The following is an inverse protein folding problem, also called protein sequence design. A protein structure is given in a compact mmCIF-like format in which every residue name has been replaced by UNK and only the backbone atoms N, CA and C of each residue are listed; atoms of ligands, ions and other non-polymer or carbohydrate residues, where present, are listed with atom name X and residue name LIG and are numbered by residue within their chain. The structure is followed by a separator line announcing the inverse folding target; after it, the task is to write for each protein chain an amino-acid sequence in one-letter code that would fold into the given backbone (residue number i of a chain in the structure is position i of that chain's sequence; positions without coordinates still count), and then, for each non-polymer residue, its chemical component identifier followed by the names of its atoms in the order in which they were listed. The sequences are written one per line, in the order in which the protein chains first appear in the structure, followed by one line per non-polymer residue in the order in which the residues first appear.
data_IF_022470889676
#
_entry.id   IF_022470889676
#
_cell.length_a   1.000
_cell.length_b   1.000
_cell.length_c   1.000
_cell.angle_alpha   90.00
_cell.angle_beta   90.00
_cell.angle_gamma   90.00
#
_symmetry.space_group_name_H-M   'P 1'
#
loop_
_entity.id
_entity.type
_entity.pdbx_description
1 polymer ?
#
# COMPACT_ATOMS: atom_id res chain seq x y z
N UNK A 1 -19.67 -18.38 21.46
CA UNK A 1 -18.42 -16.94 21.54
C UNK A 1 -17.56 -17.63 21.06
N UNK A 2 -16.46 -16.78 20.09
CA UNK A 2 -15.02 -17.58 19.60
C UNK A 2 -13.81 -17.40 20.45
N UNK A 3 -12.88 -17.77 20.30
CA UNK A 3 -11.96 -17.94 20.88
C UNK A 3 -10.59 -16.97 20.05
N UNK A 4 -10.85 -16.59 19.13
CA UNK A 4 -10.28 -16.11 17.98
C UNK A 4 -10.47 -14.48 19.02
N UNK A 5 -9.32 -13.60 19.41
CA UNK A 5 -9.38 -12.33 19.28
C UNK A 5 -9.51 -11.76 18.19
N UNK A 6 -10.59 -11.45 17.89
CA UNK A 6 -10.79 -10.19 16.52
C UNK A 6 -10.19 -8.66 16.78
N UNK A 7 -9.63 -8.30 15.76
CA UNK A 7 -9.79 -6.81 15.81
C UNK A 7 -10.61 -5.77 16.00
N UNK A 8 -11.90 -6.56 15.98
CA UNK A 8 -13.76 -6.06 16.30
C UNK A 8 -13.85 -6.99 16.56
N UNK A 9 -14.11 -7.00 18.44
CA UNK A 9 -14.29 -8.14 19.13
C UNK A 9 -15.51 -8.21 19.46
N UNK A 10 -16.62 -7.18 18.98
CA UNK A 10 -18.04 -7.02 19.11
C UNK A 10 -19.02 -7.57 17.77
N UNK A 11 -18.34 -7.72 17.11
CA UNK A 11 -18.78 -7.98 15.61
C UNK A 11 -18.88 -9.21 15.38
N UNK A 12 -19.81 -10.05 15.04
CA UNK A 12 -20.12 -11.20 14.14
C UNK A 12 -19.97 -11.07 13.00
N UNK A 13 -19.07 -12.14 12.74
CA UNK A 13 -18.02 -11.75 11.29
C UNK A 13 -19.18 -13.41 10.66
N UNK A 14 -18.77 -13.11 9.04
CA UNK A 14 -19.73 -14.48 8.04
C UNK A 14 -18.08 -15.52 8.35
N UNK A 15 -18.27 -16.96 8.33
CA UNK A 15 -17.26 -17.36 8.11
C UNK A 15 -17.22 -18.00 6.78
N UNK A 16 -15.99 -17.45 6.03
CA UNK A 16 -15.33 -17.91 4.94
C UNK A 16 -15.07 -19.33 4.73
N UNK A 17 -14.92 -20.03 4.11
CA UNK A 17 -15.14 -21.39 3.38
C UNK A 17 -14.02 -21.81 2.33
N UNK A 18 -14.47 -20.85 1.25
CA UNK A 18 -13.95 -21.35 -0.13
C UNK A 18 -13.89 -20.03 -1.23
N UNK A 19 -12.81 -20.06 -1.42
CA UNK A 19 -12.47 -19.19 -2.57
C UNK A 19 -12.45 -19.38 -4.29
N UNK A 20 -13.08 -18.86 -4.93
CA UNK A 20 -13.65 -18.89 -6.30
C UNK A 20 -13.18 -17.91 -7.08
N UNK A 21 -12.01 -18.07 -8.17
CA UNK A 21 -11.97 -16.95 -9.25
C UNK A 21 -11.52 -15.47 -7.93
N UNK A 22 -12.75 -14.30 -8.37
CA UNK A 22 -12.55 -13.10 -7.53
C UNK A 22 -13.07 -13.36 -6.58
N UNK A 23 -14.30 -14.13 -6.13
CA UNK A 23 -15.33 -14.45 -4.84
C UNK A 23 -14.71 -15.27 -3.75
N UNK A 24 -15.20 -14.94 -2.62
CA UNK A 24 -15.19 -15.32 -1.56
C UNK A 24 -16.93 -15.96 -1.25
N UNK A 25 -16.41 -17.88 -1.11
CA UNK A 25 -17.75 -17.90 -0.46
C UNK A 25 -17.69 -18.29 0.88
N UNK A 26 -19.32 -18.12 2.08
CA UNK A 26 -19.07 -18.40 3.40
C UNK A 26 -19.58 -19.52 3.72
N UNK A 27 -20.36 -20.18 4.92
CA UNK A 27 -21.05 -21.23 5.45
C UNK A 27 -22.44 -21.47 4.92
N UNK A 28 -22.74 -20.16 4.43
CA UNK A 28 -24.41 -20.00 3.91
C UNK A 28 -24.37 -20.47 2.45
N UNK A 29 -23.67 -20.09 2.24
CA UNK A 29 -23.48 -20.24 0.60
C UNK A 29 -23.27 -19.07 -0.48
N UNK A 30 -23.09 -18.04 0.41
CA UNK A 30 -23.17 -16.84 -0.45
C UNK A 30 -22.07 -16.00 -0.46
N UNK A 31 -21.79 -15.94 -1.85
CA UNK A 31 -20.81 -15.57 -2.67
C UNK A 31 -20.76 -14.21 -2.64
N UNK A 32 -19.26 -13.52 -2.38
CA UNK A 32 -19.49 -12.32 -2.66
C UNK A 32 -17.71 -11.62 -3.30
N UNK A 33 -18.32 -10.86 -4.02
CA UNK A 33 -17.09 -10.62 -5.35
C UNK A 33 -16.18 -9.25 -4.32
N UNK A 34 -14.55 -10.01 -4.31
CA UNK A 34 -13.40 -9.45 -3.33
C UNK A 34 -13.23 -8.17 -4.35
N UNK A 35 -14.43 -7.57 -3.99
CA UNK A 35 -13.31 -5.61 -5.25
C UNK A 35 -12.50 -5.10 -4.02
N UNK A 36 -11.81 -5.58 -2.93
CA UNK A 36 -10.85 -4.46 -2.21
C UNK A 36 -9.63 -5.51 -1.99
N UNK A 37 -9.64 -6.90 -2.63
CA UNK A 37 -8.41 -7.66 -2.43
C UNK A 37 -8.21 -7.98 -0.91
N UNK A 38 -9.45 -8.20 -0.31
CA UNK A 38 -9.22 -7.60 1.65
C UNK A 38 -8.41 -6.61 1.63
N UNK A 39 -6.95 -5.95 1.26
CA UNK A 39 -6.94 -4.98 1.76
C UNK A 39 -5.39 -4.52 0.84
N UNK A 40 -6.13 -4.84 -0.76
CA UNK A 40 -5.09 -4.94 -1.80
C UNK A 40 -4.22 -5.97 -2.05
N UNK A 41 -4.73 -6.98 -1.53
CA UNK A 41 -4.02 -8.34 -1.24
C UNK A 41 -3.87 -9.31 -2.50
N UNK A 42 -5.43 -9.59 -2.65
CA UNK A 42 -5.46 -10.83 -3.38
C UNK A 42 -5.40 -10.19 -4.77
N UNK A 43 -4.41 -10.21 -5.37
CA UNK A 43 -4.31 -9.69 -7.20
C UNK A 43 -4.91 -10.93 -7.76
N UNK A 44 -4.58 -12.01 -7.67
CA UNK A 44 -4.58 -12.84 -8.42
C UNK A 44 -5.72 -13.77 -8.16
N UNK A 45 -6.70 -13.17 -7.26
CA UNK A 45 -8.06 -13.88 -6.35
C UNK A 45 -7.67 -15.03 -5.67
N UNK A 46 -8.82 -16.39 -5.67
CA UNK A 46 -8.65 -16.85 -4.62
C UNK A 46 -8.21 -18.57 -5.42
N UNK A 47 -8.03 -18.38 -6.08
CA UNK A 47 -8.23 -20.24 -6.51
C UNK A 47 -7.22 -20.28 -7.54
N UNK A 48 -6.06 -19.79 -7.56
CA UNK A 48 -5.19 -19.85 -8.70
C UNK A 48 -4.59 -21.20 -8.52
N UNK A 49 -4.31 -22.71 -9.71
CA UNK A 49 -3.98 -23.56 -8.96
C UNK A 49 -2.47 -23.63 -9.44
N UNK A 50 -1.69 -22.66 -10.09
CA UNK A 50 -0.33 -22.53 -10.62
C UNK A 50 0.28 -22.50 -9.05
N UNK A 51 -0.19 -21.05 -8.12
CA UNK A 51 -0.03 -20.75 -7.20
C UNK A 51 0.20 -21.70 -6.13
N UNK A 52 -1.01 -22.52 -6.03
CA UNK A 52 -1.70 -23.62 -4.82
C UNK A 52 -0.55 -24.85 -5.11
N UNK A 53 0.09 -25.26 -6.53
CA UNK A 53 0.66 -26.37 -6.87
C UNK A 53 2.47 -25.82 -6.76
N UNK A 54 3.00 -24.67 -6.67
CA UNK A 54 4.10 -24.33 -6.31
C UNK A 54 4.32 -24.49 -5.10
N UNK A 55 3.28 -23.98 -4.05
CA UNK A 55 3.36 -24.26 -2.59
C UNK A 55 2.94 -25.65 -1.86
N UNK A 56 2.38 -26.94 -2.90
CA UNK A 56 2.49 -28.04 -2.59
C UNK A 56 4.07 -28.56 -2.97
N UNK A 57 4.55 -28.32 -3.83
CA UNK A 57 5.73 -28.80 -4.58
C UNK A 57 7.01 -28.17 -3.45
N UNK A 58 6.81 -26.94 -3.38
CA UNK A 58 7.99 -26.55 -2.18
C UNK A 58 7.63 -27.16 -0.76
N UNK A 59 6.33 -27.38 -0.46
CA UNK A 59 6.60 -27.51 0.74
C UNK A 59 6.79 -29.24 1.23
N UNK A 60 6.90 -30.21 -0.41
CA UNK A 60 7.35 -31.00 0.21
C UNK A 60 8.70 -31.14 0.00
N UNK A 61 9.24 -30.52 -0.76
CA UNK A 61 10.97 -30.80 -0.79
C UNK A 61 11.56 -30.17 0.44
N UNK A 62 11.26 -28.91 0.70
CA UNK A 62 11.95 -28.01 1.64
C UNK A 62 10.92 -27.26 2.35
N UNK A 63 10.14 -26.78 3.43
CA UNK A 63 9.15 -26.02 3.71
C UNK A 63 10.30 -24.91 4.18
N UNK A 64 10.92 -24.60 5.09
CA UNK A 64 11.87 -23.62 5.72
C UNK A 64 13.45 -24.36 5.77
N UNK A 65 14.16 -23.35 5.64
CA UNK A 65 15.51 -23.77 6.12
C UNK A 65 15.73 -22.26 6.48
N UNK A 66 16.96 -22.39 7.88
CA UNK A 66 17.14 -20.56 8.43
C UNK A 66 18.55 -20.20 7.55
N UNK A 67 18.12 -18.79 7.07
CA UNK A 67 19.10 -17.98 6.73
C UNK A 67 20.52 -17.72 6.92
N UNK A 68 20.81 -18.36 8.55
CA UNK A 68 22.06 -17.71 8.95
C UNK A 68 22.65 -19.13 8.09
N UNK A 69 22.41 -20.48 7.81
CA UNK A 69 22.62 -21.28 7.17
C UNK A 69 22.53 -21.74 5.95
N UNK A 70 21.49 -21.85 5.29
CA UNK A 70 21.40 -21.76 4.13
C UNK A 70 20.00 -20.40 2.76
N UNK A 71 20.72 -20.59 2.12
CA UNK A 71 20.01 -19.82 1.24
C UNK A 71 19.31 -20.84 0.50
N UNK A 72 18.03 -20.62 -0.30
CA UNK A 72 17.14 -21.52 -1.10
C UNK A 72 17.05 -20.78 -2.69
N UNK A 73 16.95 -21.94 -3.95
CA UNK A 73 16.99 -21.47 -5.04
C UNK A 73 15.72 -20.56 -5.47
N UNK A 74 14.79 -21.20 -4.27
CA UNK A 74 13.59 -20.41 -5.00
C UNK A 74 13.39 -18.76 -4.51
N UNK A 75 14.37 -18.92 -3.05
CA UNK A 75 14.42 -17.05 -2.91
C UNK A 75 15.32 -16.87 -3.58
N UNK A 76 16.50 -16.89 -4.24
CA UNK A 76 17.46 -15.96 -5.11
C UNK A 76 17.17 -16.01 -6.65
N UNK A 77 16.07 -16.75 -7.13
CA UNK A 77 15.52 -16.56 -8.35
C UNK A 77 14.41 -15.50 -8.46
N UNK A 78 13.81 -15.71 -6.82
CA UNK A 78 12.34 -14.70 -6.77
C UNK A 78 13.56 -13.17 -6.68
N UNK A 79 14.43 -12.84 -6.12
CA UNK A 79 15.06 -11.80 -5.71
C UNK A 79 15.78 -11.38 -7.07
N UNK A 80 16.28 -12.00 -7.97
CA UNK A 80 16.80 -12.08 -9.15
C UNK A 80 15.97 -11.54 -10.32
N UNK A 81 14.31 -12.14 -10.35
CA UNK A 81 13.47 -11.68 -10.84
C UNK A 81 12.55 -10.28 -10.25
N UNK A 82 12.77 -10.11 -9.36
CA UNK A 82 12.62 -8.91 -8.57
C UNK A 82 13.70 -7.25 -8.65
N UNK A 83 14.72 -7.68 -9.01
CA UNK A 83 15.92 -6.66 -9.38
C UNK A 83 15.64 -6.36 -10.69
N UNK A 84 16.16 -7.37 -11.46
CA UNK A 84 15.96 -7.38 -13.22
C UNK A 84 14.78 -6.15 -13.31
N UNK A 85 13.16 -6.23 -12.61
CA UNK A 85 12.16 -5.48 -12.94
C UNK A 85 12.29 -3.95 -11.91
N UNK A 86 13.28 -3.82 -11.16
CA UNK A 86 13.30 -3.09 -10.44
C UNK A 86 13.84 -1.39 -10.96
N UNK A 87 13.36 -0.59 -10.54
CA UNK A 87 14.04 0.72 -10.54
C UNK A 87 15.73 0.76 -10.62
N UNK A 88 16.01 1.23 -11.72
CA UNK A 88 17.60 1.23 -11.40
C UNK A 88 18.20 1.97 -10.32
N UNK A 89 18.96 0.58 -9.89
CA UNK A 89 20.11 0.89 -8.96
C UNK A 89 19.17 0.78 -7.36
N UNK A 90 18.45 -0.26 -7.44
CA UNK A 90 18.04 -1.42 -6.62
C UNK A 90 18.49 -2.68 -7.03
N UNK A 91 19.33 -3.18 -6.26
CA UNK A 91 20.07 -4.64 -6.83
C UNK A 91 20.23 -5.25 -5.88
N UNK A 92 19.10 -5.33 -4.59
CA UNK A 92 20.10 -6.26 -3.76
C UNK A 92 18.09 -6.38 -2.62
N UNK A 93 17.32 -7.56 -2.37
CA UNK A 93 16.60 -7.36 -1.62
C UNK A 93 16.50 -8.76 -0.28
N UNK A 94 15.74 -7.99 0.78
CA UNK A 94 15.86 -8.41 2.07
C UNK A 94 14.40 -9.03 2.00
N UNK A 95 14.35 -10.06 2.68
CA UNK A 95 12.66 -10.37 2.51
C UNK A 95 12.65 -10.44 3.93
N UNK A 96 10.85 -10.70 3.79
CA UNK A 96 10.56 -10.90 5.57
C UNK A 96 9.08 -11.29 5.04
N UNK A 97 8.18 -11.26 6.70
CA UNK A 97 6.97 -11.79 6.35
C UNK A 97 5.99 -11.30 6.13
N UNK A 98 5.93 -9.64 5.97
CA UNK A 98 5.08 -8.63 5.68
C UNK A 98 5.44 -7.00 5.00
N UNK A 99 4.64 -6.35 5.06
CA UNK A 99 4.55 -4.90 4.75
C UNK A 99 5.51 -4.19 6.20
N UNK A 100 4.79 -4.41 7.82
CA UNK A 100 5.73 -4.01 8.54
C UNK A 100 6.71 -3.85 8.88
N UNK A 101 7.18 -5.49 8.50
CA UNK A 101 8.36 -6.11 8.73
C UNK A 101 9.53 -5.29 7.86
N UNK A 102 8.83 -5.36 6.59
CA UNK A 102 9.93 -4.75 5.37
C UNK A 102 9.92 -3.31 6.10
N UNK A 103 8.97 -2.21 6.19
CA UNK A 103 9.09 -0.76 6.73
C UNK A 103 10.46 -0.63 7.71
N UNK A 104 10.14 -1.58 8.55
CA UNK A 104 11.21 -1.74 9.80
C UNK A 104 13.00 -2.27 9.39
N UNK A 105 12.75 -2.91 8.30
CA UNK A 105 14.25 -3.40 7.96
C UNK A 105 14.72 -1.87 6.73
N UNK A 106 13.75 -1.22 6.44
CA UNK A 106 13.87 -0.35 5.58
C UNK A 106 14.46 0.75 6.82
N UNK A 107 14.06 1.18 7.34
CA UNK A 107 14.15 2.34 8.55
C UNK A 107 16.08 2.00 9.31
N UNK A 108 15.99 0.37 9.52
CA UNK A 108 17.17 -0.15 10.32
C UNK A 108 17.90 0.13 9.05
N UNK A 109 18.10 -0.51 8.05
CA UNK A 109 19.15 -0.38 6.91
C UNK A 109 19.10 1.39 6.56
N UNK A 110 18.39 2.31 6.55
CA UNK A 110 18.77 3.51 6.43
C UNK A 110 19.77 4.73 7.77
N UNK A 111 19.41 3.52 8.77
CA UNK A 111 19.87 4.23 9.51
C UNK A 111 21.44 3.08 10.06
N UNK A 112 21.44 2.03 10.30
CA UNK A 112 23.09 1.36 9.81
C UNK A 112 23.91 1.97 8.29
N UNK A 113 23.39 2.34 7.67
CA UNK A 113 23.82 3.21 6.22
C UNK A 113 24.54 3.79 6.77
N UNK A 114 23.59 4.85 7.36
CA UNK A 114 24.58 6.29 7.71
C UNK A 114 25.34 5.75 9.17
N UNK A 115 25.62 4.94 10.08
CA UNK A 115 26.24 4.39 10.99
C UNK A 115 27.68 3.85 10.59
N UNK A 116 27.81 3.59 9.52
CA UNK A 116 28.28 2.15 8.47
C UNK A 116 29.65 3.91 7.63
N UNK A 117 28.50 4.61 7.26
CA UNK A 117 29.04 5.82 6.75
C UNK A 117 30.15 6.69 7.56
N UNK A 118 30.00 6.68 9.10
CA UNK A 118 30.67 7.24 9.88
C UNK A 118 29.51 8.86 10.28
N UNK A 119 28.39 8.71 9.64
CA UNK A 119 27.47 9.74 9.74
C UNK A 119 26.62 9.66 11.13
N UNK A 120 26.88 8.93 12.39
CA UNK A 120 25.94 8.37 13.33
C UNK A 120 24.71 9.37 13.69
N UNK A 121 24.77 10.83 13.39
CA UNK A 121 23.83 11.90 13.57
C UNK A 121 22.80 11.63 13.12
N UNK A 122 22.69 11.48 11.73
CA UNK A 122 21.64 10.53 11.03
C UNK A 122 20.68 10.39 11.14
N UNK A 123 19.66 10.35 11.99
CA UNK A 123 18.36 9.59 12.91
C UNK A 123 16.73 9.87 12.69
N UNK A 124 17.13 11.28 11.85
CA UNK A 124 15.46 11.73 11.73
C UNK A 124 14.79 11.17 10.30
N UNK A 125 13.63 10.42 10.63
CA UNK A 125 12.91 10.36 9.67
C UNK A 125 11.62 11.40 9.42
N UNK A 126 11.62 12.04 8.03
CA UNK A 126 10.11 12.40 7.88
C UNK A 126 9.27 11.82 6.83
N UNK A 127 8.11 11.78 7.11
CA UNK A 127 7.37 11.41 6.31
C UNK A 127 5.95 11.92 6.35
N UNK A 128 4.86 11.61 5.57
CA UNK A 128 3.46 12.61 5.39
C UNK A 128 2.40 11.87 6.30
N UNK A 129 1.75 13.51 6.90
CA UNK A 129 0.55 13.38 7.37
C UNK A 129 -0.52 12.24 6.48
N UNK A 130 -1.22 11.61 7.21
CA UNK A 130 -2.62 10.61 6.41
C UNK A 130 -1.84 9.64 5.55
N UNK A 131 -0.42 9.09 5.92
CA UNK A 131 0.25 7.89 5.26
C UNK A 131 -0.08 6.73 6.68
N UNK A 132 0.05 5.84 5.78
CA UNK A 132 0.55 4.52 6.76
C UNK A 132 1.40 3.32 6.38
N UNK A 133 2.65 3.30 6.95
CA UNK A 133 3.59 2.15 7.16
C UNK A 133 3.18 1.01 7.73
N UNK A 134 2.81 0.91 8.50
CA UNK A 134 2.46 -0.61 9.46
C UNK A 134 2.02 -0.97 10.60
N UNK A 135 2.17 -1.48 11.26
CA UNK A 135 1.94 -1.48 13.08
C UNK A 135 2.90 -1.99 13.98
N UNK A 136 3.94 -2.08 13.71
CA UNK A 136 5.18 -2.73 14.41
C UNK A 136 5.83 -1.01 15.21
N UNK A 137 6.64 -0.73 15.90
CA UNK A 137 6.48 0.53 16.57
C UNK A 137 6.97 1.23 15.92
N UNK A 138 7.66 1.08 15.17
CA UNK A 138 8.78 2.42 13.85
C UNK A 138 7.71 2.58 12.66
N UNK A 139 6.99 1.46 12.00
CA UNK A 139 6.47 1.51 10.97
C UNK A 139 5.35 2.68 11.46
N UNK A 140 4.50 2.27 12.76
CA UNK A 140 3.80 3.38 13.35
C UNK A 140 4.16 4.70 13.44
N UNK A 141 5.10 4.65 13.68
CA UNK A 141 5.86 5.88 14.63
C UNK A 141 5.96 6.80 13.27
N UNK A 142 6.51 6.73 12.04
CA UNK A 142 6.63 7.29 10.78
C UNK A 142 5.24 7.49 10.03
N UNK A 143 4.65 6.33 10.43
CA UNK A 143 3.07 6.80 9.98
C UNK A 143 2.45 7.83 10.23
N UNK A 144 1.74 8.83 9.52
CA UNK A 144 1.17 10.03 9.69
C UNK A 144 -0.22 10.18 10.39
N UNK A 145 -1.18 8.98 10.10
CA UNK A 145 -2.64 8.85 10.92
C UNK A 145 -2.93 9.00 12.40
N UNK A 146 -3.56 10.48 12.82
CA UNK A 146 -3.01 10.41 14.06
C UNK A 146 -4.11 9.16 14.99
N UNK A 147 -5.25 9.35 14.49
CA UNK A 147 -5.95 8.08 14.97
C UNK A 147 -5.46 6.45 14.82
N UNK A 148 -4.62 6.25 14.23
CA UNK A 148 -3.96 4.73 14.52
C UNK A 148 -2.36 5.45 15.66
N UNK A 149 -2.40 6.18 15.99
CA UNK A 149 -1.22 6.51 16.37
C UNK A 149 -1.34 6.98 18.04
N UNK A 150 -2.65 7.62 18.34
CA UNK A 150 -2.73 8.14 19.75
C UNK A 150 -2.80 6.73 20.59
N UNK A 151 -3.12 6.11 20.54
CA UNK A 151 -3.23 4.90 22.02
C UNK A 151 -1.44 4.44 22.45
N UNK A 152 -1.13 5.00 21.28
CA UNK A 152 0.80 4.23 21.25
C UNK A 152 1.34 5.66 21.27
N UNK A 153 1.53 6.85 21.20
CA UNK A 153 2.31 7.80 21.65
C UNK A 153 3.40 7.59 22.54
N UNK A 154 3.01 7.13 23.59
CA UNK A 154 4.55 6.56 24.54
C UNK A 154 5.44 6.10 24.50
N UNK A 155 5.41 5.04 23.08
CA UNK A 155 5.79 4.11 22.87
C UNK A 155 7.01 4.11 21.14
N UNK A 156 6.02 5.35 20.95
CA UNK A 156 6.98 5.74 19.64
C UNK A 156 7.99 6.52 19.32
N UNK A 157 9.31 6.13 18.87
CA UNK A 157 10.14 7.11 18.24
C UNK A 157 10.21 8.32 17.66
N UNK A 158 10.44 9.30 17.92
CA UNK A 158 10.38 10.79 17.46
C UNK A 158 10.46 10.23 15.52
N UNK A 159 9.14 11.31 15.02
CA UNK A 159 9.27 10.99 13.71
C UNK A 159 8.92 12.41 13.08
N UNK A 160 8.77 12.95 12.19
CA UNK A 160 8.51 14.54 11.61
C UNK A 160 7.45 14.49 10.39
N UNK A 161 6.56 14.82 10.21
CA UNK A 161 5.53 14.70 9.11
C UNK A 161 5.54 16.26 8.71
N UNK A 162 5.27 15.85 7.11
CA UNK A 162 5.33 17.05 6.10
C UNK A 162 3.24 16.77 5.66
N UNK A 163 2.94 17.74 4.96
CA UNK A 163 1.58 17.65 4.67
C UNK A 163 1.82 16.35 2.84
N UNK A 164 0.69 15.72 3.23
CA UNK A 164 0.06 14.69 2.23
C UNK A 164 0.45 15.75 0.55
N UNK A 165 0.33 15.07 -0.42
CA UNK A 165 -0.17 15.26 -1.63
C UNK A 165 -1.46 14.65 -1.85
N UNK A 166 -2.02 15.74 -1.50
CA UNK A 166 -3.64 15.54 -1.65
C UNK A 166 -4.34 16.66 -2.38
N UNK A 167 -4.04 16.30 -3.88
CA UNK A 167 -4.70 18.02 -4.92
C UNK A 167 -6.20 17.78 -4.68
N UNK A 168 -7.23 17.19 -4.44
CA UNK A 168 -8.15 17.10 -4.11
C UNK A 168 -8.71 18.05 -3.09
N UNK A 169 -8.13 17.70 -2.36
CA UNK A 169 -8.15 18.41 -0.43
C UNK A 169 -7.38 20.06 -0.76
N UNK A 170 -5.78 20.24 -0.81
CA UNK A 170 -4.66 21.07 -0.56
C UNK A 170 -4.39 21.71 -1.27
N UNK A 171 -4.95 21.08 -2.81
CA UNK A 171 -4.02 22.35 -3.80
C UNK A 171 -5.33 23.64 -4.18
N UNK A 172 -4.53 24.65 -4.16
CA UNK A 172 -5.14 26.24 -3.78
C UNK A 172 -5.59 26.16 -5.13
N UNK A 173 -7.06 27.29 -5.32
CA UNK A 173 -7.82 27.43 -6.43
C UNK A 173 -6.70 28.05 -7.24
N UNK A 174 -6.60 27.56 -8.64
CA UNK A 174 -5.54 28.27 -9.75
C UNK A 174 -4.30 27.49 -9.71
N UNK A 175 -3.91 27.18 -8.73
CA UNK A 175 -2.60 26.55 -8.50
C UNK A 175 -2.50 24.80 -9.71
N UNK A 176 -1.30 25.46 -10.48
CA UNK A 176 -0.72 24.37 -11.22
C UNK A 176 -0.61 22.83 -10.33
N UNK A 177 -0.69 21.92 -10.89
CA UNK A 177 -0.01 20.77 -10.32
C UNK A 177 1.31 21.11 -10.69
N UNK A 178 2.53 21.48 -10.91
CA UNK A 178 3.59 21.80 -10.86
C UNK A 178 4.07 22.78 -9.90
N UNK A 179 2.93 23.72 -9.38
CA UNK A 179 3.45 24.87 -8.21
C UNK A 179 3.24 23.94 -7.27
N UNK A 180 2.09 23.24 -6.62
CA UNK A 180 1.67 22.44 -6.04
C UNK A 180 2.80 21.51 -5.58
N UNK A 181 3.10 20.57 -6.31
CA UNK A 181 4.10 19.84 -6.23
C UNK A 181 5.68 20.63 -5.96
N UNK A 182 5.67 22.12 -5.99
CA UNK A 182 6.98 22.64 -5.88
C UNK A 182 6.39 22.94 -4.51
N UNK A 183 5.20 23.34 -3.98
CA UNK A 183 5.35 23.81 -2.62
C UNK A 183 5.28 22.71 -1.56
N UNK A 184 5.20 21.64 -2.22
CA UNK A 184 5.21 20.64 -0.96
C UNK A 184 6.70 20.19 -0.83
N UNK A 185 7.78 20.62 -2.04
CA UNK A 185 8.77 19.95 -2.09
C UNK A 185 9.66 21.06 -0.99
N UNK A 186 9.42 22.10 -1.50
CA UNK A 186 9.72 23.39 -0.15
C UNK A 186 9.36 23.42 1.03
N UNK A 187 8.38 22.60 1.42
CA UNK A 187 7.94 22.00 2.73
C UNK A 187 8.90 21.28 3.27
N UNK A 188 9.07 20.02 2.74
CA UNK A 188 10.36 19.13 2.44
C UNK A 188 11.31 19.83 2.98
N UNK A 189 11.99 20.12 2.29
CA UNK A 189 13.45 21.17 2.32
C UNK A 189 12.91 22.30 3.66
N UNK A 190 12.68 22.66 3.57
CA UNK A 190 12.41 23.46 4.98
C UNK A 190 12.20 22.65 6.08
N UNK A 191 11.89 21.35 6.21
CA UNK A 191 11.87 20.60 7.23
C UNK A 191 13.09 19.96 7.40
N UNK A 192 13.95 19.62 6.13
CA UNK A 192 15.33 18.82 6.55
C UNK A 192 16.34 20.35 6.79
N UNK A 193 15.88 21.31 6.72
CA UNK A 193 17.00 22.51 6.69
C UNK A 193 16.70 23.06 8.88
N UNK A 194 15.37 22.71 8.81
CA UNK A 194 14.39 22.96 10.72
C UNK A 194 15.26 21.93 11.19
N UNK A 195 15.51 20.82 11.12
CA UNK A 195 16.04 19.50 11.74
C UNK A 195 17.95 19.32 11.82
N UNK A 196 18.47 20.09 10.97
CA UNK A 196 19.31 20.02 10.48
C UNK A 196 19.77 18.61 9.68
N UNK A 197 19.95 18.83 8.23
CA UNK A 197 20.09 18.15 7.10
C UNK A 197 21.31 16.91 7.83
N UNK A 198 22.23 17.01 8.05
CA UNK A 198 23.40 16.13 8.82
C UNK A 198 22.50 14.86 10.07
N UNK A 199 21.16 15.55 10.08
CA UNK A 199 20.86 14.91 11.01
C UNK A 199 19.40 13.84 10.58
N UNK A 200 19.07 14.05 9.63
CA UNK A 200 18.25 13.04 8.77
C UNK A 200 18.46 12.34 7.95
N UNK A 201 17.83 11.09 8.15
CA UNK A 201 18.20 10.07 7.54
C UNK A 201 17.53 9.47 6.16
N UNK A 202 15.86 9.82 6.41
CA UNK A 202 15.45 9.50 5.46
C UNK A 202 13.89 10.14 5.62
N UNK A 203 13.41 10.20 3.98
CA UNK A 203 11.96 10.65 3.81
C UNK A 203 11.57 9.27 3.37
N UNK A 204 10.42 8.99 3.54
CA UNK A 204 9.72 7.84 3.50
C UNK A 204 8.09 8.19 3.00
N UNK A 205 7.58 8.22 1.86
CA UNK A 205 6.03 7.97 1.10
C UNK A 205 5.89 6.52 0.53
N UNK A 206 4.28 6.76 0.89
CA UNK A 206 3.83 5.56 -0.18
C UNK A 206 3.98 6.32 -1.41
N UNK A 207 4.26 5.34 -2.52
CA UNK A 207 4.20 5.92 -3.52
C UNK A 207 2.60 6.69 -4.22
N UNK A 208 1.64 5.58 -3.86
CA UNK A 208 -0.06 6.22 -3.96
C UNK A 208 -0.64 5.83 -2.54
N UNK A 209 -1.11 6.65 -2.22
CA UNK A 209 -2.05 6.97 -0.47
C UNK A 209 -2.76 5.74 -1.13
N UNK A 210 -2.78 4.52 0.21
CA UNK A 210 -3.90 3.52 0.21
C UNK A 210 -4.48 3.68 0.86
N UNK A 211 -4.57 3.04 2.32
CA UNK A 211 -5.83 2.89 3.25
C UNK A 211 -6.62 3.92 3.85
N UNK A 212 -5.27 4.82 3.90
CA UNK A 212 -5.64 6.46 5.21
C UNK A 212 -6.20 7.12 4.80
N UNK A 213 -6.21 7.49 3.13
CA UNK A 213 -6.73 8.04 2.02
C UNK A 213 -7.72 8.20 1.13
N UNK A 214 -7.96 6.92 0.70
CA UNK A 214 -8.19 5.95 -0.42
C UNK A 214 -7.46 6.41 -1.60
N UNK A 215 -6.34 5.27 -1.93
CA UNK A 215 -5.76 5.44 -3.49
C UNK A 215 -5.79 6.91 -4.17
N UNK A 216 -5.08 8.20 -3.43
CA UNK A 216 -4.49 9.17 -3.68
C UNK A 216 -3.11 9.30 -4.70
N UNK A 217 -3.17 9.20 -5.48
CA UNK A 217 -1.82 9.52 -6.56
C UNK A 217 -1.45 10.84 -6.28
N UNK A 218 -0.06 10.82 -6.03
CA UNK A 218 0.76 12.11 -6.69
C UNK A 218 0.33 13.21 -7.53
N UNK A 219 0.37 14.35 -7.34
CA UNK A 219 0.75 14.92 -8.93
C UNK A 219 1.97 14.57 -9.64
N UNK A 220 1.66 15.26 -10.99
CA UNK A 220 2.79 14.89 -11.97
C UNK A 220 3.99 15.55 -11.23
N UNK A 221 4.92 15.08 -11.40
CA UNK A 221 6.62 15.90 -10.66
C UNK A 221 6.62 15.58 -9.33
N UNK A 222 5.80 15.85 -8.53
CA UNK A 222 6.03 15.39 -6.71
C UNK A 222 6.96 14.95 -6.75
N UNK A 223 7.05 12.97 -6.95
CA UNK A 223 8.00 12.52 -6.95
C UNK A 223 9.63 12.67 -7.36
N UNK A 224 9.47 13.45 -8.41
CA UNK A 224 10.78 13.53 -9.02
C UNK A 224 11.14 15.29 -8.11
N UNK A 225 10.43 16.10 -7.75
CA UNK A 225 10.88 17.23 -6.54
C UNK A 225 11.35 16.39 -5.65
N UNK A 226 10.50 15.99 -5.23
CA UNK A 226 11.11 15.14 -3.53
C UNK A 226 12.23 14.52 -3.45
N UNK A 227 13.11 13.66 -5.26
CA UNK A 227 14.15 13.05 -4.97
C UNK A 227 15.05 13.83 -5.33
N UNK A 228 14.79 15.11 -6.05
CA UNK A 228 15.93 16.05 -6.36
C UNK A 228 16.48 16.90 -4.56
N UNK A 229 14.91 17.29 -3.74
CA UNK A 229 15.24 17.40 -2.32
C UNK A 229 16.04 16.63 -1.88
N UNK A 230 16.02 15.29 -1.56
CA UNK A 230 16.37 14.18 -0.73
C UNK A 230 17.73 14.19 -1.65
N UNK A 231 18.23 14.23 -2.48
CA UNK A 231 19.52 13.81 -3.33
C UNK A 231 20.29 15.27 -2.97
N UNK A 232 19.58 16.62 -3.03
CA UNK A 232 20.59 17.60 -2.60
C UNK A 232 20.96 17.68 -0.95
N UNK A 233 20.29 17.17 0.06
CA UNK A 233 20.40 16.81 1.18
C UNK A 233 21.17 15.41 1.36
N UNK A 234 21.47 15.00 0.71
CA UNK A 234 21.71 13.43 1.05
C UNK A 234 21.14 12.56 2.17
N UNK A 235 20.00 12.80 1.69
CA UNK A 235 18.53 12.10 2.36
C UNK A 235 18.15 11.12 1.26
N UNK A 236 17.77 9.89 2.49
CA UNK A 236 17.44 8.58 1.57
C UNK A 236 16.03 8.88 1.40
N UNK A 237 15.42 8.72 0.34
CA UNK A 237 14.29 7.77 -0.07
C UNK A 237 13.85 6.85 -0.09
N UNK A 238 12.72 6.56 0.74
CA UNK A 238 11.96 4.77 0.69
C UNK A 238 10.67 5.51 0.56
N UNK A 239 10.88 4.07 -0.54
CA UNK A 239 9.10 4.57 -0.72
C UNK A 239 8.87 3.45 -0.98
N UNK A 240 7.30 3.37 -0.29
CA UNK A 240 6.10 2.30 0.22
C UNK A 240 5.18 2.14 -0.67
N UNK A 241 5.47 0.87 -1.46
CA UNK A 241 4.93 0.20 -2.49
C UNK A 241 4.55 -0.74 -1.95
N UNK A 242 3.92 -0.86 -0.51
CA UNK A 242 2.97 -2.03 0.07
C UNK A 242 1.93 -2.51 -0.75
N UNK A 243 1.28 -1.47 -0.79
CA UNK A 243 -0.34 -1.64 -1.40
C UNK A 243 -0.15 -1.33 -3.05
N UNK A 244 0.40 -0.02 -3.59
CA UNK A 244 0.03 0.45 -4.68
C UNK A 244 1.65 -0.30 -5.89
N UNK A 245 2.58 -1.35 -5.17
CA UNK A 245 3.22 -2.25 -6.66
C UNK A 245 2.84 -3.53 -6.21
N UNK A 246 3.85 -4.28 -7.56
CA UNK A 246 3.43 -5.76 -7.69
C UNK A 246 2.28 -5.53 -8.47
N UNK A 247 2.31 -4.95 -9.04
CA UNK A 247 1.36 -4.61 -10.34
C UNK A 247 -0.48 -3.88 -10.13
N UNK A 248 -0.44 -3.57 -9.23
CA UNK A 248 -1.78 -2.69 -8.53
C UNK A 248 -1.74 -1.56 -9.51
N UNK A 249 -1.36 -0.57 -9.70
CA UNK A 249 -1.53 0.31 -10.84
C UNK A 249 -1.16 -0.14 -11.89
N UNK A 250 -0.80 -0.87 -12.97
CA UNK A 250 -0.36 -1.08 -13.65
C UNK A 250 1.10 -1.12 -14.42
N UNK A 251 1.67 -0.74 -13.70
CA UNK A 251 3.18 -1.28 -13.57
C UNK A 251 3.60 -2.13 -12.46
N UNK A 252 4.72 -2.82 -12.79
CA UNK A 252 5.21 -3.52 -11.54
C UNK A 252 5.36 -2.87 -10.33
N UNK A 253 6.41 -2.05 -10.33
CA UNK A 253 6.53 -0.84 -9.62
C UNK A 253 5.71 0.18 -9.60
N UNK A 254 5.12 0.88 -8.88
CA UNK A 254 4.43 1.89 -8.85
C UNK A 254 5.01 3.52 -9.54
N UNK A 255 6.17 3.96 -9.08
CA UNK A 255 7.04 4.33 -9.05
C UNK A 255 7.92 4.72 -10.52
N UNK A 256 7.45 3.57 -11.31
CA UNK A 256 8.05 3.60 -12.90
C UNK A 256 7.62 4.36 -13.26
N UNK A 257 5.44 4.66 -13.41
CA UNK A 257 5.01 5.82 -14.01
C UNK A 257 5.34 7.05 -13.79
N UNK A 258 6.39 7.50 -12.46
CA UNK A 258 6.71 8.87 -11.79
C UNK A 258 7.91 9.04 -12.81
N UNK A 259 8.50 7.83 -13.07
CA UNK A 259 10.28 7.90 -13.45
C UNK A 259 11.40 8.13 -12.17
N UNK A 260 10.88 7.46 -11.34
CA UNK A 260 11.92 8.27 -9.98
C UNK A 260 12.33 6.74 -9.92
N UNK A 261 13.33 6.58 -9.04
CA UNK A 261 14.46 5.26 -8.28
C UNK A 261 14.77 5.97 -6.73
N UNK A 262 13.74 4.79 -5.70
CA UNK A 262 14.23 5.24 -4.53
C UNK A 262 15.61 4.64 -4.26
N UNK A 263 16.08 4.63 -3.19
CA UNK A 263 17.24 4.16 -2.36
C UNK A 263 16.51 2.93 -2.02
N UNK A 264 15.11 3.25 -1.27
CA UNK A 264 14.90 1.55 -0.32
C UNK A 264 13.31 1.71 -0.67
N UNK A 265 13.10 0.29 -1.53
CA UNK A 265 11.28 0.35 -1.82
C UNK A 265 10.97 -0.99 -0.75
N UNK A 266 9.58 -0.49 -0.42
CA UNK A 266 8.91 -1.78 0.28
C UNK A 266 8.19 -2.37 -0.39
N UNK A 267 8.25 -3.95 0.09
CA UNK A 267 6.72 -4.44 -1.38
C UNK A 267 6.10 -5.49 -0.16
N UNK A 268 5.17 -6.01 -0.43
CA UNK A 268 4.58 -7.20 0.42
C UNK A 268 3.14 -7.46 -0.87
N UNK A 269 2.26 -7.98 0.16
CA UNK A 269 0.85 -8.12 0.03
C UNK A 269 0.55 -8.58 -1.86
N UNK A 270 0.67 -7.61 -2.54
CA UNK A 270 0.87 -8.11 -3.99
C UNK A 270 1.85 -9.12 -4.39
N UNK A 271 2.80 -9.08 -3.88
CA UNK A 271 4.32 -10.15 -3.75
C UNK A 271 3.86 -11.41 -3.40
N UNK A 272 2.64 -12.02 -2.59
CA UNK A 272 2.51 -13.42 -2.61
C UNK A 272 0.76 -13.22 -2.71
N UNK A 273 0.49 -12.45 -3.63
CA UNK A 273 -1.41 -12.13 -3.49
C UNK A 273 -1.89 -13.09 -2.57
N UNK A 274 -1.65 -12.76 -1.45
CA UNK A 274 -2.61 -13.81 -0.55
C UNK A 274 -2.27 -14.90 0.27
N UNK A 275 -1.58 -15.67 -1.05
CA UNK A 275 -1.39 -17.13 -0.76
C UNK A 275 -0.36 -17.52 0.07
N UNK A 276 0.59 -16.89 0.56
CA UNK A 276 1.86 -16.66 1.94
C UNK A 276 1.80 -15.31 2.00
N UNK A 277 2.24 -15.38 3.65
CA UNK A 277 3.22 -13.99 3.97
C UNK A 277 3.95 -14.15 3.98
N UNK A 278 4.18 -12.88 2.46
CA UNK A 278 5.47 -12.28 2.90
C UNK A 278 5.58 -10.85 1.97
N UNK A 279 6.61 -10.75 2.62
CA UNK A 279 7.14 -8.61 2.32
C UNK A 279 8.85 -8.81 1.73
N UNK A 280 9.20 -7.57 1.57
CA UNK A 280 10.74 -7.16 0.80
C UNK A 280 10.50 -6.23 1.37
N UNK A 281 11.84 -5.50 1.26
CA UNK A 281 13.23 -4.60 1.08
C UNK A 281 13.94 -4.57 -0.47
N UNK A 282 13.57 -3.74 -1.28
CA UNK A 282 14.63 -3.83 -2.02
C UNK A 282 15.27 -2.61 -1.35
N UNK A 283 16.67 -3.02 -2.21
CA UNK A 283 18.36 -2.67 -1.45
C UNK A 283 18.53 -1.74 -2.26
N UNK A 284 19.14 -0.32 -2.43
CA UNK A 284 20.21 0.82 -3.36
C UNK A 284 21.66 -0.70 -3.33
N UNK A 285 22.16 -0.91 -4.51
CA UNK A 285 23.71 -0.95 -4.12
C UNK A 285 24.59 -0.42 -3.10
N UNK A 286 24.50 0.68 -3.15
CA UNK A 286 25.47 1.31 -2.41
C UNK A 286 24.75 1.65 -1.04
N UNK A 287 23.55 1.22 -0.62
CA UNK A 287 23.54 0.44 0.91
C UNK A 287 23.96 -0.38 1.14
N UNK A 288 23.80 -1.43 0.40
CA UNK A 288 24.33 -3.24 0.64
C UNK A 288 26.45 -2.65 0.58
N UNK A 289 26.69 -2.07 -0.01
CA UNK A 289 28.36 -1.99 -0.41
C UNK A 289 28.54 -1.46 1.01
N UNK A 290 28.13 -0.31 1.33
CA UNK A 290 28.72 0.58 2.89
C UNK A 290 28.28 -0.56 3.95
N UNK A 291 27.06 -1.69 4.38
CA UNK A 291 27.19 -2.57 4.80
C UNK A 291 28.31 -3.40 4.79
N UNK A 292 28.43 -4.18 3.87
CA UNK A 292 29.42 -4.73 3.45
C UNK A 292 30.55 -4.90 3.70
N UNK A 293 31.28 -3.37 3.28
CA UNK A 293 32.58 -3.45 3.01
C UNK A 293 32.87 -2.33 4.69
N UNK A 294 31.81 -2.32 5.69
CA UNK A 294 31.60 -1.88 7.04
C UNK A 294 31.90 -3.04 7.91
N UNK A 295 30.73 -3.25 8.78
CA UNK A 295 31.03 -4.08 9.39
C UNK A 295 30.60 -5.41 8.82
N UNK A 296 30.14 -5.36 7.82
CA UNK A 296 29.99 -7.02 7.07
C UNK A 296 28.67 -7.77 7.45
N UNK A 297 27.59 -7.12 8.27
CA UNK A 297 26.62 -7.84 8.86
C UNK A 297 25.40 -6.86 9.71
N UNK A 298 24.31 -6.91 8.70
CA UNK A 298 22.97 -6.58 9.15
C UNK A 298 22.47 -6.94 10.50
N UNK A 299 22.80 -5.80 11.22
CA UNK A 299 21.73 -6.20 12.51
C UNK A 299 20.14 -5.90 12.92
N UNK A 300 19.84 -7.01 12.03
CA UNK A 300 18.17 -6.94 11.54
C UNK A 300 18.03 -8.62 11.47
N UNK A 301 16.85 -9.25 11.97
CA UNK A 301 16.50 -10.10 11.37
C UNK A 301 15.41 -10.67 12.07
N UNK A 302 14.70 -11.93 11.16
CA UNK A 302 13.22 -12.43 11.80
C UNK A 302 13.94 -13.83 11.23
N UNK A 303 13.11 -14.70 12.25
CA UNK A 303 13.42 -16.29 11.65
C UNK A 303 12.90 -16.59 10.77
N UNK A 304 11.98 -16.11 10.40
CA UNK A 304 11.05 -16.85 8.51
C UNK A 304 11.69 -15.85 7.65
N UNK A 305 12.82 -14.98 7.54
CA UNK A 305 13.49 -14.62 6.28
C UNK A 305 13.57 -15.65 5.54
N UNK A 306 13.01 -14.79 4.06
CA UNK A 306 13.64 -15.78 2.68
C UNK A 306 12.96 -17.34 3.30
N UNK A 307 11.29 -17.24 3.86
CA UNK A 307 10.88 -18.49 4.14
C UNK A 307 10.60 -19.22 2.34
N UNK A 308 11.29 -20.36 2.41
CA UNK A 308 11.30 -21.20 1.07
C UNK A 308 9.56 -21.11 0.08
N UNK A 309 8.57 -21.75 1.32
CA UNK A 309 7.65 -21.77 0.63
C UNK A 309 6.37 -20.79 0.26
N UNK A 310 7.11 -19.39 0.75
CA UNK A 310 6.79 -18.43 0.73
C UNK A 310 7.20 -17.62 -0.28
N UNK A 311 8.55 -18.01 -0.40
CA UNK A 311 9.22 -17.35 -1.76
C UNK A 311 8.61 -18.06 -3.01
N UNK A 312 8.57 -19.41 -2.61
CA UNK A 312 7.94 -20.03 -4.02
C UNK A 312 6.60 -19.86 -4.94
N UNK A 313 5.59 -19.34 -3.47
CA UNK A 313 4.53 -18.76 -3.63
C UNK A 313 4.49 -17.75 -4.38
N UNK A 314 5.42 -16.58 -3.96
CA UNK A 314 5.67 -15.26 -4.59
C UNK A 314 5.92 -15.50 -6.02
N UNK A 315 7.00 -16.16 -6.14
CA UNK A 315 8.05 -16.25 -7.36
C UNK A 315 7.04 -16.67 -8.83
N UNK A 316 5.89 -17.84 -8.17
CA UNK A 316 4.87 -18.39 -9.00
C UNK A 316 4.02 -17.14 -9.35
N UNK A 317 3.18 -15.90 -8.21
CA UNK A 317 2.09 -15.35 -8.41
C UNK A 317 3.41 -14.40 -9.52
N UNK A 318 5.09 -14.17 -9.71
CA UNK A 318 5.11 -12.78 -10.50
C UNK A 318 5.38 -13.79 -12.00
N UNK A 319 5.20 -14.56 -12.14
CA UNK A 319 5.36 -15.65 -12.99
C UNK A 319 4.03 -15.54 -13.53
N UNK A 320 2.65 -15.79 -13.12
CA UNK A 320 1.42 -15.71 -13.82
C UNK A 320 1.37 -14.15 -14.17
N UNK A 321 1.54 -12.82 -12.96
CA UNK A 321 1.47 -11.55 -13.44
C UNK A 321 2.08 -11.50 -15.15
N UNK A 322 3.61 -11.70 -15.66
CA UNK A 322 3.96 -11.69 -16.53
C UNK A 322 3.57 -12.18 -17.46
N UNK A 323 3.21 -13.51 -17.45
CA UNK A 323 2.91 -14.52 -18.78
C UNK A 323 1.57 -14.41 -19.30
N UNK A 324 0.31 -13.52 -18.15
CA UNK A 324 -0.96 -13.84 -18.32
C UNK A 324 -1.20 -12.20 -19.10
N UNK A 325 -0.24 -11.39 -18.83
CA UNK A 325 0.15 -9.96 -18.70
C UNK A 325 -1.42 -9.40 -18.41
N UNK A 326 -1.48 -9.70 -16.67
CA UNK A 326 -2.20 -9.29 -16.18
C UNK A 326 -2.07 -7.61 -15.70
N UNK A 327 -1.03 -6.91 -16.26
CA UNK A 327 -0.69 -5.43 -16.00
C UNK A 327 -1.44 -4.52 -17.31
N UNK A 328 -1.68 -5.34 -18.22
CA UNK A 328 -2.39 -4.93 -19.60
C UNK A 328 -3.88 -4.69 -19.10
N UNK A 329 -4.48 -5.95 -18.67
CA UNK A 329 -5.68 -5.77 -18.05
C UNK A 329 -6.19 -4.55 -16.70
N UNK A 330 -4.75 -4.67 -15.60
CA UNK A 330 -4.89 -3.54 -15.02
C UNK A 330 -5.25 -2.22 -15.27
N UNK A 331 -4.27 -2.01 -16.08
CA UNK A 331 -4.40 -0.80 -16.96
C UNK A 331 -6.28 -0.65 -17.65
N UNK A 332 -6.60 -1.45 -18.31
CA UNK A 332 -7.72 -1.69 -19.47
C UNK A 332 -9.09 -1.60 -18.32
N UNK A 333 -9.04 -2.33 -17.55
CA UNK A 333 -10.06 -2.60 -16.19
C UNK A 333 -10.21 -1.42 -15.18
N UNK A 334 -9.00 -1.16 -14.99
CA UNK A 334 -8.75 0.26 -13.90
C UNK A 334 -9.20 1.74 -14.62
N UNK A 335 -8.91 1.48 -15.68
CA UNK A 335 -9.81 2.72 -16.59
C UNK A 335 -11.10 2.78 -16.68
N UNK A 336 -11.96 1.57 -17.70
CA UNK A 336 -13.12 1.58 -17.49
C UNK A 336 -13.45 1.39 -15.97
N UNK A 337 -13.68 1.35 -14.92
CA UNK A 337 -13.89 1.07 -13.34
C UNK A 337 -13.89 2.49 -13.11
N UNK A 338 -12.73 3.35 -13.28
CA UNK A 338 -13.23 5.26 -13.03
C UNK A 338 -13.97 5.52 -14.11
N UNK A 339 -13.81 5.08 -15.05
CA UNK A 339 -14.78 5.82 -15.97
C UNK A 339 -16.31 5.56 -16.12
N UNK A 340 -16.64 4.38 -15.12
CA UNK A 340 -18.29 3.86 -15.08
C UNK A 340 -18.52 4.90 -13.63
N UNK A 341 -17.72 4.93 -12.88
CA UNK A 341 -17.80 5.85 -11.68
C UNK A 341 -18.03 6.92 -11.83
N UNK A 342 -17.10 7.15 -12.84
CA UNK A 342 -17.11 8.96 -12.75
C UNK A 342 -18.39 9.28 -13.54
N UNK A 343 -19.08 8.22 -14.81
CA UNK A 343 -20.12 8.56 -15.68
C UNK A 343 -21.55 8.39 -14.01
N UNK A 344 -21.34 7.38 -13.43
CA UNK A 344 -22.47 7.46 -12.43
C UNK A 344 -22.17 7.96 -11.54
N UNK A 345 -21.27 9.10 -11.11
CA UNK A 345 -21.26 10.00 -9.66
C UNK A 345 -20.68 11.69 -10.30
N UNK A 346 -20.39 11.43 -11.48
CA UNK A 346 -19.99 12.59 -12.00
C UNK A 346 -20.60 14.03 -11.46
N UNK A 347 -21.85 14.36 -11.07
CA UNK A 347 -23.01 15.19 -10.58
C UNK A 347 -23.38 14.99 -9.71
N UNK A 348 -22.83 13.71 -8.89
CA UNK A 348 -23.54 13.28 -7.65
C UNK A 348 -23.23 14.07 -6.37
N UNK A 349 -24.17 15.22 -5.85
CA UNK A 349 -23.78 16.04 -4.75
C UNK A 349 -23.35 15.58 -3.50
N UNK A 350 -22.87 13.81 -2.99
CA UNK A 350 -22.48 13.79 -2.47
C UNK A 350 -21.31 12.75 -2.24
N UNK A 351 -20.61 12.98 -3.86
CA UNK A 351 -19.45 11.88 -4.25
C UNK A 351 -18.36 13.49 -4.69
N UNK A 352 -17.62 13.70 -4.26
CA UNK A 352 -16.39 14.16 -4.01
C UNK A 352 -15.58 14.06 -5.16
N UNK A 353 -14.63 12.80 -4.98
CA UNK A 353 -14.09 12.92 -6.11
C UNK A 353 -13.88 11.18 -6.60
N UNK A 354 -13.05 11.02 -7.42
CA UNK A 354 -13.09 9.59 -7.75
C UNK A 354 -11.69 9.26 -8.45
N UNK A 355 -10.64 8.71 -7.89
CA UNK A 355 -9.57 8.94 -8.24
C UNK A 355 -8.69 7.60 -8.59
N UNK A 356 -7.37 7.39 -8.41
CA UNK A 356 -6.67 6.19 -8.53
C UNK A 356 -5.72 5.84 -9.64
N UNK A 357 -4.94 4.95 -9.60
CA UNK A 357 -4.16 4.49 -10.79
C UNK A 357 -4.29 2.94 -10.83
N UNK A 358 -4.59 2.54 -12.03
CA UNK A 358 -4.72 0.99 -12.52
C UNK A 358 -6.15 0.48 -11.79
N UNK A 359 -5.88 -0.80 -11.23
CA UNK A 359 -6.93 -1.29 -10.52
C UNK A 359 -7.07 -1.26 -8.75
N UNK A 360 -6.41 0.35 -8.25
CA UNK A 360 -5.91 1.24 -6.93
C UNK A 360 -7.04 2.37 -6.99
N UNK A 361 -8.89 2.24 -6.74
CA UNK A 361 -9.41 3.08 -6.95
C UNK A 361 -9.59 3.80 -6.02
N UNK A 362 -9.86 5.25 -5.66
CA UNK A 362 -10.82 5.54 -4.59
C UNK A 362 -12.23 6.12 -4.80
N UNK A 363 -12.64 6.49 -3.83
CA UNK A 363 -14.27 7.24 -4.07
C UNK A 363 -14.28 7.86 -2.54
N UNK A 364 -14.17 9.15 -3.05
CA UNK A 364 -14.73 10.12 -1.70
C UNK A 364 -16.31 10.54 -1.57
N UNK A 365 -16.44 10.49 -0.66
CA UNK A 365 -18.02 11.18 0.15
C UNK A 365 -17.89 11.99 1.06
N UNK A 366 -18.40 13.13 0.34
CA UNK A 366 -18.60 14.48 1.25
C UNK A 366 -20.41 14.68 1.02
N UNK A 367 -20.67 15.26 1.90
CA UNK A 367 -21.84 16.31 2.59
C UNK A 367 -22.37 17.12 1.49
N UNK A 368 -21.13 17.78 1.28
CA UNK A 368 -21.60 19.05 0.00
C UNK A 368 -20.10 18.60 -1.05
N UNK A 369 -20.30 19.26 -2.12
CA UNK A 369 -19.23 18.67 -3.12
C UNK A 369 -18.71 20.12 -3.56
N UNK A 370 -19.22 21.06 -3.74
CA UNK A 370 -18.73 22.35 -3.64
C UNK A 370 -17.87 22.71 -2.57
N UNK A 371 -17.96 22.72 -1.61
CA UNK A 371 -17.41 23.14 -0.53
C UNK A 371 -16.70 21.88 0.53
N UNK A 372 -16.92 20.82 -0.45
CA UNK A 372 -16.26 19.76 0.18
C UNK A 372 -16.01 19.28 1.30
N UNK A 373 -17.59 19.87 2.33
CA UNK A 373 -17.92 19.50 3.66
C UNK A 373 -18.07 17.66 3.64
N UNK A 374 -17.39 17.68 4.89
CA UNK A 374 -17.39 15.88 5.10
C UNK A 374 -18.87 15.74 6.25
N UNK A 375 -19.09 14.62 6.01
CA UNK A 375 -20.20 14.02 7.20
C UNK A 375 -19.87 14.30 8.11
N UNK A 376 -21.05 14.03 9.40
CA UNK A 376 -20.18 14.08 10.60
C UNK A 376 -19.98 12.89 11.26
N UNK A 377 -18.20 12.59 11.53
CA UNK A 377 -18.32 11.36 12.09
C UNK A 377 -19.10 10.36 12.89
N UNK A 378 -19.64 11.02 13.61
CA UNK A 378 -20.34 9.74 14.26
C UNK A 378 -22.15 9.26 13.97
N UNK A 379 -21.66 10.01 12.28
CA UNK A 379 -22.71 8.98 10.86
C UNK A 379 -21.67 7.65 10.57
N UNK A 380 -20.71 7.57 10.87
CA UNK A 380 -20.31 6.37 10.40
C UNK A 380 -20.39 6.04 9.22
N UNK A 381 -20.72 6.72 8.29
CA UNK A 381 -20.95 6.73 7.27
C UNK A 381 -20.12 5.16 6.17
N UNK A 382 -19.26 5.06 6.43
CA UNK A 382 -17.57 4.33 5.78
C UNK A 382 -18.90 3.14 6.44
N UNK A 383 -19.19 2.48 7.59
CA UNK A 383 -19.53 1.76 8.13
C UNK A 383 -21.16 1.24 7.51
N UNK A 384 -21.77 2.38 7.09
CA UNK A 384 -22.80 2.22 6.51
C UNK A 384 -22.71 0.90 5.14
N UNK A 385 -21.79 2.01 4.25
CA UNK A 385 -21.36 1.57 3.09
C UNK A 385 -21.00 0.42 3.10
N UNK A 386 -19.84 -0.30 4.15
CA UNK A 386 -19.27 -1.58 4.48
C UNK A 386 -20.47 -2.60 4.32
N UNK A 387 -21.76 -2.37 5.48
CA UNK A 387 -23.06 -2.93 5.44
C UNK A 387 -23.59 -3.42 4.47
N UNK A 388 -23.79 -2.34 3.96
CA UNK A 388 -24.82 -2.23 2.58
C UNK A 388 -24.25 -2.97 1.32
N UNK A 389 -23.14 -2.83 1.45
CA UNK A 389 -22.12 -3.50 0.26
C UNK A 389 -22.27 -5.14 0.24
N UNK A 390 -21.67 -5.43 1.95
CA UNK A 390 -22.16 -7.10 2.14
C UNK A 390 -22.94 -7.57 2.21
N UNK A 391 -24.40 -7.12 2.12
CA UNK A 391 -25.35 -7.36 1.86
C UNK A 391 -25.83 -7.75 0.20
N UNK A 392 -24.89 -6.84 -0.40
CA UNK A 392 -25.05 -6.83 -1.88
C UNK A 392 -24.37 -7.81 -2.53
N UNK A 393 -23.64 -9.13 -1.76
CA UNK A 393 -22.40 -9.63 -2.36
C UNK A 393 -21.16 -9.23 -2.27
N UNK A 394 -20.70 -7.89 -2.10
CA UNK A 394 -19.99 -7.06 -2.43
C UNK A 394 -18.98 -6.67 -1.12
N UNK A 395 -17.43 -6.88 -1.75
CA UNK A 395 -16.37 -6.77 -0.48
C UNK A 395 -15.97 -5.07 -1.31
N UNK A 396 -15.43 -4.17 0.04
CA UNK A 396 -15.19 -3.03 -0.24
C UNK A 396 -14.05 -2.85 0.94
N UNK A 397 -13.64 -1.39 0.64
CA UNK A 397 -12.89 -1.30 1.71
C UNK A 397 -13.22 0.22 2.39
N UNK A 398 -14.21 0.78 2.87
CA UNK A 398 -14.43 2.03 3.30
C UNK A 398 -13.93 2.36 4.90
N UNK A 399 -13.07 3.20 4.69
CA UNK A 399 -12.81 4.03 6.14
C UNK A 399 -13.17 5.32 6.24
N UNK A 400 -13.51 5.82 7.23
CA UNK A 400 -13.68 6.67 7.86
C UNK A 400 -12.04 7.89 8.31
N UNK A 401 -12.25 9.02 8.87
CA UNK A 401 -10.98 10.35 8.72
C UNK A 401 -9.86 10.07 7.89
N UNK A 402 -10.59 10.11 6.55
CA UNK A 402 -9.90 10.73 5.04
C UNK A 402 -8.62 11.72 5.51
N UNK A 403 -9.24 12.82 6.12
CA UNK A 403 -9.00 14.23 6.15
C UNK A 403 -7.58 14.04 6.98
N UNK A 404 -8.10 13.72 8.53
CA UNK A 404 -6.99 14.19 9.52
C UNK A 404 -6.94 13.20 11.04
N UNK A 405 -7.81 11.71 10.69
CA UNK A 405 -7.97 10.62 11.19
C UNK A 405 -9.14 10.88 11.69
N UNK A 406 -10.07 12.02 11.53
CA UNK A 406 -11.23 11.58 12.36
C UNK A 406 -12.33 12.17 11.62
N UNK A 407 -12.55 12.76 10.49
CA UNK A 407 -13.47 13.35 9.15
C UNK A 407 -12.75 13.23 8.15
N UNK A 408 -14.41 12.72 7.15
CA UNK A 408 -13.95 12.35 6.09
C UNK A 408 -14.15 11.08 6.14
N UNK A 409 -15.02 10.39 4.75
CA UNK A 409 -15.45 9.46 4.44
C UNK A 409 -15.06 8.71 2.88
N UNK A 410 -14.28 7.71 2.81
CA UNK A 410 -13.79 6.96 1.50
C UNK A 410 -14.19 5.71 1.49
N UNK A 411 -14.12 5.04 0.47
CA UNK A 411 -14.18 4.00 -0.26
C UNK A 411 -13.14 3.44 -1.11
N UNK A 412 -11.95 2.27 -0.09
CA UNK A 412 -10.86 1.85 -1.68
C UNK A 412 -11.33 0.35 -2.34
N UNK A 413 -11.16 0.54 -3.55
CA UNK A 413 -11.43 -0.19 -4.66
C UNK A 413 -10.42 -1.30 -5.16
N UNK A 414 -10.01 -2.27 -4.65
CA UNK A 414 -8.84 -3.09 -5.38
C UNK A 414 -9.03 -4.21 -5.51
N UNK A 415 -9.76 -4.89 -6.83
CA UNK A 415 -10.06 -6.07 -7.28
C UNK A 415 -8.98 -6.90 -7.85
N UNK A 416 -9.13 -7.97 -7.65
CA UNK A 416 -8.42 -8.80 -8.30
C UNK A 416 -8.08 -8.57 -9.71
N UNK A 417 -6.50 -8.87 -10.21
CA UNK A 417 -6.04 -8.40 -11.64
C UNK A 417 -6.67 -9.19 -12.79
N UNK A 418 -7.17 -10.39 -12.70
CA UNK A 418 -7.34 -11.13 -13.74
C UNK A 418 -9.30 -10.74 -13.61
N UNK A 419 -10.00 -9.84 -13.09
CA UNK A 419 -10.83 -9.18 -13.35
C UNK A 419 -11.58 -8.97 -14.33
N UNK A 420 -12.67 -9.99 -15.56
CA UNK A 420 -13.19 -8.91 -16.59
C UNK A 420 -14.00 -7.70 -16.81
N UNK A 421 -14.41 -7.56 -18.17
CA UNK A 421 -14.92 -6.20 -18.16
C UNK A 421 -16.59 -6.72 -17.34
N UNK A 422 -17.31 -7.59 -17.07
CA UNK A 422 -18.45 -7.97 -16.64
C UNK A 422 -18.66 -7.85 -15.41
N UNK A 423 -17.23 -8.50 -14.77
CA UNK A 423 -17.37 -8.05 -13.09
C UNK A 423 -16.72 -6.75 -12.80
N UNK A 424 -15.90 -6.00 -13.32
CA UNK A 424 -16.07 -4.85 -12.87
C UNK A 424 -17.51 -3.98 -13.37
N UNK A 425 -18.44 -4.49 -14.33
CA UNK A 425 -19.51 -3.61 -14.29
C UNK A 425 -20.78 -3.81 -13.39
N UNK A 426 -20.46 -5.80 -12.53
CA UNK A 426 -20.95 -6.18 -11.87
C UNK A 426 -20.56 -5.12 -10.22
N UNK A 427 -19.50 -4.92 -9.92
CA UNK A 427 -18.50 -4.03 -8.74
C UNK A 427 -18.98 -2.71 -9.07
N UNK A 428 -19.56 -2.06 -9.90
CA UNK A 428 -19.80 -0.94 -10.44
C UNK A 428 -21.19 -0.86 -9.43
N UNK A 429 -22.09 -1.56 -10.48
CA UNK A 429 -23.26 -1.88 -10.16
C UNK A 429 -23.59 -1.77 -8.13
N UNK A 430 -23.12 -3.28 -7.76
CA UNK A 430 -23.20 -3.19 -6.67
C UNK A 430 -23.01 -1.76 -5.49
N UNK A 431 -21.89 -1.60 -5.88
CA UNK A 431 -20.90 -0.25 -4.80
C UNK A 431 -21.80 0.62 -5.37
N UNK A 432 -22.86 0.91 -5.91
CA UNK A 432 -23.84 2.49 -6.23
C UNK A 432 -24.83 1.94 -5.22
N UNK A 433 -25.43 0.91 -5.49
CA UNK A 433 -26.54 0.52 -5.02
C UNK A 433 -26.02 0.38 -3.59
N UNK A 434 -24.85 0.40 -3.23
CA UNK A 434 -24.57 0.70 -1.30
C UNK A 434 -24.24 1.78 -0.92
N UNK A 435 -23.46 3.12 -1.81
CA UNK A 435 -23.66 4.18 -1.43
C UNK A 435 -24.43 4.93 -1.23
N UNK A 436 -25.91 4.40 -2.33
CA UNK A 436 -26.92 5.15 -2.22
C UNK A 436 -27.85 5.01 -1.27
N UNK A 437 -27.78 3.27 -0.48
CA UNK A 437 -28.77 3.21 0.07
C UNK A 437 -28.01 4.02 1.68
N UNK A 438 -26.63 3.23 1.58
CA UNK A 438 -25.84 4.13 2.96
C UNK A 438 -26.55 5.89 3.11
N UNK A 439 -26.30 6.67 2.31
CA UNK A 439 -26.45 8.13 1.98
C UNK A 439 -28.06 8.60 2.56
N UNK A 440 -29.51 7.52 1.79
CA UNK A 440 -30.24 7.90 2.26
C UNK A 440 -31.04 7.51 3.43
N UNK A 441 -29.64 6.47 4.24
CA UNK A 441 -29.82 6.33 5.96
C UNK A 441 -29.21 7.00 6.52
N UNK A 442 -28.40 8.20 6.03
CA UNK A 442 -27.79 9.11 6.67
C UNK A 442 -28.81 10.47 6.77
N UNK A 443 -29.76 10.37 5.86
CA UNK A 443 -30.45 11.86 5.83
C UNK A 443 -29.86 12.68 4.60
N UNK A 444 -28.89 11.79 3.67
CA UNK A 444 -28.69 12.59 2.27
C UNK A 444 -28.94 12.85 1.04
#
# INVERSE_FOLDING_TARGET
MTTVFHRAPRATLPVAVAGDGIEIVDSTGKRYIDACGGAAVSCLGHSNQRVIDAIKRQSQQLPYAHTSFFTTEVAEELADRLVDAAPAGLEHVYFVSGGSEAIEAALKLARQYFVEKGEPSRRHFIARRQSYHGNTLGALAIGGNAWRREPFLPLLIEAHHVSPCYAYRDQLAGETDEAYAQRLADELEQKIVELGAENVAAFVAETVVGATAGAVPPVRTYLKKIRAVCDKYGVLLILDEIMSGMGRTGYLFACDEDGVAPDLLTIAKGLGAGYQPIGATLVSDRIYRTIVDGSGFFQHGHTYLGHATACAAALEVQRVIAEEKLLDNVKARGEQLRASLREHYGAHPHVGDVRGRGLFVGVELVRDRDTKATFDPASKLHAAVKREAMQRGLMVYPMGGTIDGVHGDHILIAPPFICTAQQIDAIVERLSGAIDAALASAGA
#
